data_IF_548545527726
#
_entry.id   IF_548545527726
#
_cell.length_a   1.000
_cell.length_b   1.000
_cell.length_c   1.000
_cell.angle_alpha   90.00
_cell.angle_beta   90.00
_cell.angle_gamma   90.00
#
_symmetry.space_group_name_H-M   'P 1'
#
loop_
_entity.id
_entity.type
_entity.pdbx_description
1 polymer ?
#
# COMPACT_ATOMS: atom_id res chain seq x y z
N UNK A 1 -12.78 22.35 6.23
CA UNK A 1 -12.61 21.20 5.68
C UNK A 1 -11.31 21.75 4.87
N UNK A 2 -9.85 20.89 5.06
CA UNK A 2 -8.79 21.28 4.30
C UNK A 2 -8.47 20.22 3.16
N UNK A 3 -9.39 20.23 2.12
CA UNK A 3 -9.34 19.47 0.86
C UNK A 3 -7.95 19.15 0.02
N UNK A 4 -7.48 20.81 0.20
CA UNK A 4 -5.57 20.84 -0.37
C UNK A 4 -4.87 20.25 0.52
N UNK A 5 -5.13 19.83 1.58
CA UNK A 5 -4.18 18.87 2.60
C UNK A 5 -4.93 17.28 2.32
N UNK A 6 -6.16 16.99 2.41
CA UNK A 6 -5.74 15.63 1.88
C UNK A 6 -5.75 14.90 0.45
N UNK A 7 -5.18 16.02 -0.31
CA UNK A 7 -5.29 16.05 -1.77
C UNK A 7 -3.72 15.71 -2.32
N UNK A 8 -3.15 16.71 -1.22
CA UNK A 8 -1.65 16.40 -1.02
C UNK A 8 -0.89 14.96 -0.50
N UNK A 9 -1.63 14.71 0.31
CA UNK A 9 -1.64 13.14 0.84
C UNK A 9 -1.50 12.23 0.47
N UNK A 10 -2.48 12.38 -1.02
CA UNK A 10 -3.48 11.37 -1.84
C UNK A 10 -2.23 11.13 -2.81
N UNK A 11 -1.37 12.24 -2.97
CA UNK A 11 -0.50 12.75 -4.32
C UNK A 11 0.84 12.04 -3.74
N UNK A 12 1.17 11.75 -2.26
CA UNK A 12 2.32 11.32 -2.20
C UNK A 12 1.74 9.18 -1.86
N UNK A 13 0.64 9.36 -1.35
CA UNK A 13 -0.09 7.94 -1.61
C UNK A 13 0.12 7.03 -2.93
N UNK A 14 0.13 8.00 -4.04
CA UNK A 14 0.04 7.39 -5.61
C UNK A 14 1.11 7.28 -5.97
N UNK A 15 2.68 8.04 -5.27
CA UNK A 15 4.24 8.03 -5.49
C UNK A 15 4.21 6.89 -5.24
N UNK A 16 3.98 6.61 -3.75
CA UNK A 16 4.52 5.40 -3.14
C UNK A 16 3.52 4.24 -3.53
N UNK A 17 2.80 3.86 -3.87
CA UNK A 17 2.05 2.97 -4.74
C UNK A 17 2.45 2.47 -6.09
N UNK A 18 3.02 3.69 -6.99
CA UNK A 18 3.91 3.92 -8.32
C UNK A 18 5.26 3.05 -7.71
N UNK A 19 5.79 3.12 -6.79
CA UNK A 19 6.99 3.00 -6.07
C UNK A 19 7.19 1.00 -5.95
N UNK A 20 6.02 0.90 -5.41
CA UNK A 20 5.79 -0.45 -5.18
C UNK A 20 5.17 -1.39 -5.94
N UNK A 21 4.60 -0.66 -7.51
CA UNK A 21 4.78 -1.35 -8.33
C UNK A 21 5.70 -1.89 -9.21
N UNK A 22 6.78 -1.51 -8.91
CA UNK A 22 7.59 -1.41 -9.65
C UNK A 22 8.57 -2.91 -9.01
N UNK A 23 8.06 -3.61 -7.66
CA UNK A 23 8.34 -4.87 -7.32
C UNK A 23 8.05 -5.88 -8.00
N UNK A 24 6.50 -6.02 -8.58
CA UNK A 24 6.39 -7.03 -8.98
C UNK A 24 6.66 -6.98 -10.81
N UNK A 25 6.99 -5.49 -10.88
CA UNK A 25 7.55 -5.34 -12.26
C UNK A 25 9.01 -6.69 -12.30
N UNK A 26 9.83 -6.35 -11.47
CA UNK A 26 11.01 -6.62 -11.47
C UNK A 26 10.86 -8.17 -11.32
N UNK A 27 9.99 -8.89 -10.35
CA UNK A 27 9.32 -10.21 -10.28
C UNK A 27 9.23 -10.61 -11.88
N UNK A 28 8.18 -10.13 -12.54
CA UNK A 28 8.11 -10.66 -14.05
C UNK A 28 9.16 -10.35 -14.91
N UNK A 29 10.07 -9.26 -14.60
CA UNK A 29 11.32 -9.69 -15.43
C UNK A 29 12.32 -10.51 -15.52
N UNK A 30 12.74 -10.80 -13.57
CA UNK A 30 13.47 -12.34 -13.72
C UNK A 30 12.77 -13.32 -13.81
N UNK A 31 11.40 -13.48 -14.21
CA UNK A 31 10.53 -14.37 -15.06
C UNK A 31 10.62 -14.25 -16.44
N UNK A 32 11.05 -13.42 -17.02
CA UNK A 32 10.81 -13.26 -18.36
C UNK A 32 9.29 -13.49 -18.87
N UNK A 33 8.44 -12.24 -18.15
CA UNK A 33 6.96 -12.53 -18.19
C UNK A 33 6.71 -11.09 -19.03
N UNK A 34 5.86 -11.04 -20.19
CA UNK A 34 5.87 -9.80 -21.27
C UNK A 34 4.84 -8.85 -20.14
N UNK A 35 4.10 -9.89 -19.57
CA UNK A 35 3.10 -9.09 -18.89
C UNK A 35 2.91 -7.91 -18.04
N UNK A 36 4.46 -8.65 -17.67
CA UNK A 36 5.21 -7.76 -16.58
C UNK A 36 5.16 -5.92 -17.05
N UNK A 37 5.60 -5.69 -18.15
CA UNK A 37 5.42 -4.03 -18.43
C UNK A 37 3.93 -3.72 -17.93
N UNK A 38 2.70 -4.17 -18.32
CA UNK A 38 2.09 -3.74 -17.38
C UNK A 38 1.61 -3.17 -15.97
N UNK A 39 2.38 -3.35 -15.28
CA UNK A 39 2.56 -2.55 -13.67
C UNK A 39 3.75 -1.82 -14.10
N UNK A 40 4.91 -1.82 -14.90
CA UNK A 40 5.52 -0.22 -14.82
C UNK A 40 4.73 1.09 -15.67
N UNK A 41 4.00 0.78 -16.63
CA UNK A 41 3.09 1.54 -17.07
C UNK A 41 2.19 2.21 -16.17
N UNK A 42 1.42 1.25 -15.14
CA UNK A 42 0.37 1.93 -14.16
C UNK A 42 1.59 2.22 -13.25
N UNK A 43 2.83 2.07 -12.85
CA UNK A 43 3.68 2.32 -11.69
C UNK A 43 3.93 3.59 -12.22
N UNK A 44 4.56 4.13 -13.60
CA UNK A 44 4.81 5.49 -14.12
C UNK A 44 3.75 6.57 -13.98
N UNK A 45 2.27 5.82 -14.23
CA UNK A 45 0.96 6.75 -14.75
C UNK A 45 0.86 7.33 -12.96
N UNK A 46 0.71 6.36 -12.12
CA UNK A 46 0.85 6.62 -10.61
C UNK A 46 2.05 7.86 -9.91
N UNK A 47 3.18 7.80 -10.42
CA UNK A 47 4.02 8.31 -10.18
C UNK A 47 4.18 10.18 -10.57
N UNK A 48 3.66 9.82 -11.85
CA UNK A 48 3.51 11.20 -13.01
C UNK A 48 2.54 11.97 -12.00
N UNK A 49 1.49 11.22 -11.73
CA UNK A 49 0.15 12.04 -10.63
C UNK A 49 0.42 12.47 -9.61
N UNK A 50 0.75 11.49 -9.15
CA UNK A 50 1.43 11.76 -7.85
C UNK A 50 2.66 12.74 -7.53
N UNK A 51 3.66 13.29 -8.51
CA UNK A 51 4.64 14.34 -8.55
C UNK A 51 3.69 15.58 -9.38
N UNK A 52 2.78 15.70 -10.13
CA UNK A 52 1.75 16.71 -10.23
C UNK A 52 1.04 17.11 -9.53
N UNK A 53 0.73 16.44 -8.64
CA UNK A 53 -0.45 16.67 -7.26
C UNK A 53 0.68 17.20 -6.13
N UNK A 54 1.36 16.83 -6.20
CA UNK A 54 2.21 17.64 -4.53
C UNK A 54 3.18 18.61 -4.93
N UNK A 55 2.76 19.08 -6.38
CA UNK A 55 3.29 20.56 -6.88
C UNK A 55 2.94 21.97 -6.35
N UNK A 56 1.39 21.52 -6.15
CA UNK A 56 0.78 22.47 -5.06
C UNK A 56 0.42 21.99 -3.25
N UNK A 57 1.50 22.77 -3.31
CA UNK A 57 1.98 22.43 -1.44
C UNK A 57 0.67 23.55 -0.61
N UNK A 58 0.11 22.68 0.27
CA UNK A 58 -1.20 22.99 1.23
C UNK A 58 -0.89 24.52 1.90
N UNK A 59 -1.38 25.75 1.69
CA UNK A 59 -1.03 27.02 2.55
C UNK A 59 -1.09 26.30 3.96
N UNK A 60 -2.12 25.86 4.41
CA UNK A 60 -2.43 25.06 6.18
C UNK A 60 -2.12 23.76 6.05
N UNK A 61 -1.48 23.58 6.97
CA UNK A 61 -0.78 22.44 7.13
C UNK A 61 -1.88 21.86 8.38
N UNK A 62 -2.52 21.96 8.98
CA UNK A 62 -3.21 21.57 9.95
C UNK A 62 -4.09 20.84 9.85
N UNK A 63 -4.19 19.39 10.40
CA UNK A 63 -4.83 18.53 10.06
C UNK A 63 -5.73 18.57 11.57
N UNK A 64 -7.23 17.95 11.49
CA UNK A 64 -8.32 17.72 12.55
C UNK A 64 -8.29 16.25 12.14
N UNK A 65 -8.89 15.40 12.96
CA UNK A 65 -9.33 14.38 13.07
C UNK A 65 -10.16 13.67 12.12
N UNK A 66 -11.47 14.89 11.61
CA UNK A 66 -11.85 14.70 10.13
C UNK A 66 -11.31 14.62 8.69
N UNK A 67 -10.61 15.06 8.64
CA UNK A 67 -9.62 15.43 7.53
C UNK A 67 -8.32 13.79 7.79
N UNK A 68 -8.19 13.86 8.71
CA UNK A 68 -7.35 12.21 8.43
C UNK A 68 -8.09 11.29 8.55
N UNK A 69 -9.38 10.74 8.86
CA UNK A 69 -10.46 9.68 8.55
C UNK A 69 -10.63 9.74 7.06
N UNK A 70 -10.78 11.12 6.72
CA UNK A 70 -11.00 11.23 4.87
C UNK A 70 -9.96 10.65 4.40
N UNK A 71 -9.00 11.47 4.86
CA UNK A 71 -7.28 10.78 3.96
C UNK A 71 -7.46 9.30 3.98
N UNK A 72 -7.33 8.91 5.23
CA UNK A 72 -7.22 7.25 5.52
C UNK A 72 -8.23 6.46 4.16
N UNK A 73 -9.42 7.04 4.48
CA UNK A 73 -10.48 6.35 3.59
C UNK A 73 -10.54 6.31 1.99
N UNK A 74 -9.80 7.93 1.31
CA UNK A 74 -9.54 8.19 0.52
C UNK A 74 -7.67 7.40 -0.01
N UNK A 75 -7.20 7.33 0.87
CA UNK A 75 -5.88 6.44 0.53
C UNK A 75 -6.09 5.30 0.18
N UNK A 76 -7.07 4.44 0.62
CA UNK A 76 -7.15 3.19 0.73
C UNK A 76 -8.51 2.84 -0.52
N UNK A 77 -9.05 4.08 -0.87
CA UNK A 77 -9.85 3.51 -2.33
C UNK A 77 -8.72 3.84 -3.42
N UNK A 78 -7.76 4.99 -3.39
CA UNK A 78 -6.92 5.38 -4.46
C UNK A 78 -6.39 4.21 -4.63
N UNK A 79 -5.75 3.48 -3.38
CA UNK A 79 -4.59 2.37 -3.83
C UNK A 79 -5.66 0.72 -4.44
N UNK A 80 -7.00 1.14 -3.78
CA UNK A 80 -7.24 -0.08 -4.32
C UNK A 80 -7.37 0.43 -6.17
N UNK A 81 -8.00 1.27 -6.05
CA UNK A 81 -8.30 1.89 -7.87
C UNK A 81 -7.07 1.74 -8.84
N UNK A 82 -5.83 2.39 -8.27
CA UNK A 82 -4.40 1.91 -9.22
C UNK A 82 -4.41 0.47 -9.12
N UNK A 83 -4.05 -0.06 -7.96
CA UNK A 83 -3.45 -0.87 -7.69
C UNK A 83 -3.97 -2.25 -8.08
N UNK A 84 -5.58 -2.37 -8.57
CA UNK A 84 -6.76 -3.32 -9.54
C UNK A 84 -6.09 -2.99 -11.42
N UNK A 85 -5.24 -1.77 -11.52
CA UNK A 85 -5.53 -1.62 -12.97
C UNK A 85 -4.36 -2.87 -13.74
N UNK A 86 -2.99 -3.21 -13.24
CA UNK A 86 -2.00 -4.41 -13.77
C UNK A 86 -3.16 -5.29 -13.98
N UNK A 87 -3.87 -5.69 -12.74
CA UNK A 87 -4.33 -7.00 -12.99
C UNK A 87 -5.62 -6.98 -14.13
N UNK A 88 -6.25 -6.26 -14.54
CA UNK A 88 -6.78 -6.03 -15.65
C UNK A 88 -6.05 -5.61 -17.56
N UNK A 89 -4.93 -5.19 -16.77
CA UNK A 89 -4.31 -5.05 -18.22
C UNK A 89 -3.56 -6.36 -18.62
N UNK A 90 -3.18 -7.37 -17.52
CA UNK A 90 -2.28 -8.01 -17.76
C UNK A 90 -3.46 -9.40 -18.80
N UNK A 91 -4.93 -8.74 -18.45
CA UNK A 91 -6.09 -9.99 -18.65
C UNK A 91 -6.20 -11.12 -18.06
N UNK A 92 -5.83 -11.30 -16.66
CA UNK A 92 -5.66 -12.17 -16.01
C UNK A 92 -7.14 -12.35 -15.49
N UNK A 93 -7.61 -11.29 -15.39
CA UNK A 93 -8.99 -10.96 -14.73
C UNK A 93 -10.22 -10.54 -15.92
N UNK A 94 -10.86 -11.28 -15.60
CA UNK A 94 -12.21 -11.05 -16.37
C UNK A 94 -12.91 -9.74 -16.76
N UNK A 95 -13.15 -9.07 -15.23
CA UNK A 95 -13.27 -7.62 -15.38
C UNK A 95 -12.47 -6.81 -14.29
N UNK A 96 -12.90 -5.74 -14.52
CA UNK A 96 -12.58 -4.83 -13.82
C UNK A 96 -13.09 -4.99 -11.67
N UNK A 97 -13.94 -5.15 -11.76
CA UNK A 97 -14.18 -5.62 -10.69
C UNK A 97 -13.90 -6.52 -9.64
N UNK A 98 -14.00 -7.62 -10.79
CA UNK A 98 -12.56 -8.74 -10.32
C UNK A 98 -11.75 -8.79 -9.22
N UNK A 99 -11.16 -8.00 -10.18
CA UNK A 99 -9.55 -7.53 -9.96
C UNK A 99 -9.49 -6.21 -9.01
N UNK A 100 -10.67 -5.52 -9.14
CA UNK A 100 -10.88 -4.65 -7.86
C UNK A 100 -10.80 -5.13 -6.57
N UNK A 101 -12.10 -6.18 -6.36
CA UNK A 101 -12.22 -6.96 -5.54
C UNK A 101 -11.19 -8.22 -5.04
N UNK A 102 -9.94 -7.89 -5.90
CA UNK A 102 -8.88 -8.95 -5.18
C UNK A 102 -7.90 -7.87 -4.60
N UNK A 103 -7.58 -7.10 -5.19
CA UNK A 103 -6.64 -5.80 -5.21
C UNK A 103 -7.26 -5.06 -3.04
N UNK A 104 -8.50 -5.32 -3.22
CA UNK A 104 -9.31 -4.01 -1.94
C UNK A 104 -9.36 -5.55 -0.89
N UNK A 105 -9.43 -6.97 -1.17
CA UNK A 105 -9.35 -8.06 -0.30
C UNK A 105 -7.97 -8.26 0.06
N UNK A 106 -7.07 -8.12 -0.93
CA UNK A 106 -5.40 -7.79 -0.10
C UNK A 106 -4.87 -6.81 0.50
N UNK A 107 -5.37 -5.50 0.31
CA UNK A 107 -5.19 -4.25 1.00
C UNK A 107 -5.89 -4.44 2.70
N UNK A 108 -7.09 -4.84 2.39
CA UNK A 108 -7.77 -5.81 3.95
C UNK A 108 -7.47 -6.45 4.21
N UNK A 109 -6.55 -7.32 4.04
CA UNK A 109 -6.37 -8.27 4.61
C UNK A 109 -7.01 -9.31 4.62
N UNK A 110 -8.40 -9.27 3.64
CA UNK A 110 -9.17 -10.45 4.21
C UNK A 110 -8.71 -11.77 3.59
N UNK A 111 -8.03 -11.90 2.41
CA UNK A 111 -7.70 -13.14 1.49
C UNK A 111 -8.70 -13.64 0.84
N UNK A 112 -9.44 -12.92 0.82
CA UNK A 112 -10.34 -14.02 -0.36
C UNK A 112 -10.12 -13.42 -1.53
N UNK A 113 -10.46 -14.56 -2.56
CA UNK A 113 -10.46 -14.56 -4.07
C UNK A 113 -11.45 -14.85 -4.62
N UNK A 114 -11.93 -14.17 -6.06
CA UNK A 114 -12.80 -14.75 -6.96
C UNK A 114 -12.57 -15.49 -7.89
N UNK A 115 -10.87 -16.11 -7.74
CA UNK A 115 -10.53 -17.19 -9.01
C UNK A 115 -10.43 -18.35 -8.46
N UNK A 116 -10.75 -19.40 -8.76
CA UNK A 116 -10.83 -20.25 -8.67
C UNK A 116 -9.60 -21.36 -8.40
N UNK A 117 -8.66 -20.87 -9.31
CA UNK A 117 -7.45 -21.70 -9.53
C UNK A 117 -5.96 -20.47 -9.28
N UNK A 118 -5.62 -19.65 -8.52
CA UNK A 118 -4.42 -18.96 -8.46
C UNK A 118 -3.38 -18.80 -9.14
N UNK A 119 -2.81 -20.17 -9.03
CA UNK A 119 -1.52 -21.29 -9.49
C UNK A 119 -1.07 -20.83 -10.92
N UNK A 120 -2.24 -20.57 -11.68
CA UNK A 120 -1.93 -20.04 -13.22
C UNK A 120 -1.72 -18.64 -13.34
N UNK A 121 -1.93 -17.80 -12.51
CA UNK A 121 -1.63 -16.33 -12.20
C UNK A 121 0.13 -16.29 -12.78
N UNK A 122 0.37 -15.06 -13.62
CA UNK A 122 1.91 -15.08 -13.44
C UNK A 122 2.79 -14.37 -12.45
N UNK A 123 3.71 -14.96 -12.38
CA UNK A 123 4.44 -14.79 -10.94
C UNK A 123 4.58 -12.87 -10.52
N UNK A 124 4.84 -11.64 -11.32
CA UNK A 124 4.16 -10.68 -11.70
C UNK A 124 3.00 -10.44 -10.37
N UNK A 125 1.32 -11.24 -10.73
CA UNK A 125 0.48 -10.67 -10.34
C UNK A 125 0.74 -11.85 -8.89
N UNK A 126 1.33 -12.69 -9.19
CA UNK A 126 1.31 -13.59 -7.76
C UNK A 126 1.82 -12.88 -6.70
N UNK A 127 2.91 -12.02 -6.81
CA UNK A 127 4.23 -11.68 -6.48
C UNK A 127 3.10 -10.02 -5.97
N UNK A 128 2.42 -9.28 -6.30
CA UNK A 128 1.67 -8.01 -6.42
C UNK A 128 0.33 -8.69 -5.18
N UNK A 129 -0.63 -9.74 -5.97
CA UNK A 129 -0.99 -10.01 -4.68
C UNK A 129 -1.12 -10.50 -2.92
N UNK A 130 0.27 -10.93 -2.67
CA UNK A 130 1.33 -11.18 -1.82
C UNK A 130 1.50 -10.17 -1.12
N UNK A 131 1.91 -9.41 -1.77
CA UNK A 131 2.26 -8.29 -1.42
C UNK A 131 1.32 -6.69 -0.86
N UNK A 132 0.35 -7.09 -1.64
CA UNK A 132 -0.90 -5.77 -0.97
C UNK A 132 -1.36 -6.48 0.42
N UNK A 133 -1.42 -7.75 0.57
CA UNK A 133 -1.31 -7.91 1.62
C UNK A 133 -0.37 -8.05 2.72
N UNK A 134 0.57 -7.97 2.85
CA UNK A 134 1.98 -7.69 3.70
C UNK A 134 1.84 -6.27 3.76
N UNK A 135 1.78 -5.23 2.50
CA UNK A 135 1.61 -3.86 3.12
C UNK A 135 0.24 -3.26 3.84
N UNK A 136 -0.97 -4.29 3.83
CA UNK A 136 -2.05 -4.24 4.08
C UNK A 136 -2.03 -4.03 5.29
N UNK A 137 -1.46 -4.84 6.09
CA UNK A 137 -0.55 -5.43 7.39
C UNK A 137 -0.62 -4.78 8.07
N UNK A 138 0.37 -3.60 7.72
CA UNK A 138 0.88 -2.68 8.64
C UNK A 138 0.17 -1.49 8.56
N UNK A 139 -1.09 -1.02 7.70
CA UNK A 139 -1.94 0.03 7.26
C UNK A 139 -0.62 1.15 6.30
N UNK A 140 -1.00 1.31 5.73
CA UNK A 140 -0.33 2.59 4.45
C UNK A 140 0.13 3.67 4.68
N UNK A 141 -0.97 4.03 6.36
CA UNK A 141 -0.67 5.37 6.61
C UNK A 141 0.28 5.75 7.64
N UNK A 142 0.48 4.37 8.25
CA UNK A 142 1.31 4.28 9.25
C UNK A 142 3.00 3.99 8.41
N UNK A 143 3.03 3.50 7.40
CA UNK A 143 4.08 3.91 6.19
C UNK A 143 4.32 5.54 6.05
N UNK A 144 3.16 5.96 5.69
CA UNK A 144 3.51 7.72 4.99
C UNK A 144 3.67 8.02 6.33
N UNK A 145 3.30 8.22 7.55
CA UNK A 145 3.95 8.90 8.60
C UNK A 145 5.32 8.73 9.00
N UNK A 146 6.08 7.87 8.57
CA UNK A 146 7.38 7.61 7.97
C UNK A 146 8.12 8.42 7.23
N UNK A 147 6.88 9.11 5.86
CA UNK A 147 7.94 9.26 4.75
C UNK A 147 7.45 10.76 4.83
N UNK A 148 6.57 11.49 5.19
CA UNK A 148 6.20 12.48 4.56
C UNK A 148 6.35 13.32 6.49
N UNK A 149 7.09 14.37 6.19
CA UNK A 149 7.81 15.73 7.38
C UNK A 149 6.43 16.29 7.34
N UNK A 150 5.45 16.07 7.90
CA UNK A 150 4.33 17.06 8.15
C UNK A 150 4.85 17.34 9.59
N UNK A 151 4.61 19.04 9.49
CA UNK A 151 5.07 19.65 10.82
C UNK A 151 3.63 19.94 11.81
N UNK A 152 3.88 19.76 13.29
CA UNK A 152 2.77 19.42 13.82
C UNK A 152 1.55 18.61 14.30
N UNK A 153 1.07 18.40 15.42
CA UNK A 153 -0.04 17.25 15.57
C UNK A 153 -1.08 17.01 14.65
N UNK A 154 -0.66 16.96 13.46
CA UNK A 154 -1.35 16.76 12.62
C UNK A 154 -1.05 15.13 12.27
N UNK A 155 0.47 14.26 12.71
CA UNK A 155 0.77 12.89 12.71
C UNK A 155 -0.64 12.10 13.37
N UNK A 156 -0.48 12.88 14.39
CA UNK A 156 -1.31 11.54 15.67
C UNK A 156 -2.67 11.44 15.08
N UNK A 157 -3.34 12.41 14.53
CA UNK A 157 -4.14 12.28 13.69
C UNK A 157 -4.62 11.09 12.80
N UNK A 158 -4.06 11.04 11.59
CA UNK A 158 -3.75 9.92 11.02
C UNK A 158 -3.27 8.98 11.80
N UNK A 159 -2.53 8.80 12.44
CA UNK A 159 -2.02 7.25 13.06
C UNK A 159 -3.30 6.87 14.22
N UNK A 160 -4.37 7.78 14.66
CA UNK A 160 -5.27 7.03 14.79
C UNK A 160 -6.68 7.25 14.58
N UNK A 161 -6.39 7.21 13.13
CA UNK A 161 -7.76 7.13 12.18
C UNK A 161 -7.40 5.64 11.89
N UNK A 162 -6.66 4.96 11.64
CA UNK A 162 -6.08 3.67 10.99
C UNK A 162 -5.55 2.76 12.49
N UNK A 163 -5.29 3.08 13.63
CA UNK A 163 -5.09 1.80 14.40
C UNK A 163 -6.26 2.39 15.49
N UNK A 164 -7.53 2.30 15.18
CA UNK A 164 -8.61 2.07 16.31
C UNK A 164 -8.18 1.08 17.30
N UNK A 165 -7.27 1.47 18.26
CA UNK A 165 -7.01 0.55 19.77
C UNK A 165 -6.92 1.56 20.88
N UNK A 166 -6.93 0.75 22.20
CA UNK A 166 -6.68 1.69 23.19
C UNK A 166 -5.33 2.49 23.06
N UNK A 167 -5.47 3.79 23.77
CA UNK A 167 -4.05 4.94 23.67
C UNK A 167 -3.18 4.03 23.90
N UNK A 168 -1.95 3.72 23.05
CA UNK A 168 -1.02 3.39 23.33
C UNK A 168 -0.32 4.50 23.92
N UNK A 169 -0.32 4.35 25.70
CA UNK A 169 0.35 5.60 26.76
C UNK A 169 1.59 5.90 25.72
N UNK A 170 2.49 6.83 25.90
CA UNK A 170 3.50 7.36 25.52
C UNK A 170 4.57 6.71 25.53
N UNK A 171 5.05 5.69 24.74
CA UNK A 171 6.18 4.31 25.03
C UNK A 171 7.57 4.98 24.50
N UNK A 172 7.00 6.36 23.54
CA UNK A 172 8.11 6.41 22.96
C UNK A 172 7.78 8.33 22.27
N UNK A 173 8.78 9.34 22.90
CA UNK A 173 8.36 10.50 22.25
C UNK A 173 8.04 10.73 21.16
N UNK A 174 8.26 10.15 19.92
CA UNK A 174 8.10 11.04 18.99
C UNK A 174 7.32 9.38 17.95
N UNK A 175 6.46 9.69 16.95
CA UNK A 175 5.72 8.78 16.40
C UNK A 175 6.18 8.36 15.09
N UNK A 176 7.34 9.02 14.75
CA UNK A 176 8.10 8.52 13.62
C UNK A 176 8.93 6.98 14.40
N UNK A 177 9.68 7.25 15.40
CA UNK A 177 10.37 6.10 16.16
C UNK A 177 8.83 5.13 16.63
N UNK A 178 7.65 5.31 16.89
CA UNK A 178 6.77 4.27 17.49
C UNK A 178 6.60 3.48 15.93
N UNK A 179 6.35 4.24 15.12
CA UNK A 179 5.90 3.82 13.51
C UNK A 179 7.35 2.70 12.86
N UNK A 180 8.73 3.55 12.94
CA UNK A 180 9.57 2.77 12.52
C UNK A 180 9.84 1.41 13.64
N UNK A 181 9.79 1.13 14.52
CA UNK A 181 10.01 0.02 15.64
C UNK A 181 8.71 -0.89 15.46
N UNK A 182 7.83 -0.62 15.20
CA UNK A 182 6.54 -1.40 14.59
C UNK A 182 7.12 -2.19 13.45
N UNK A 183 7.35 -1.27 12.10
CA UNK A 183 7.77 -2.04 11.01
C UNK A 183 9.25 -3.05 11.21
N UNK A 184 9.83 -2.85 11.86
CA UNK A 184 11.26 -3.43 12.53
C UNK A 184 10.50 -4.89 12.64
N UNK A 185 9.62 -4.86 13.97
CA UNK A 185 9.05 -5.91 14.29
C UNK A 185 8.29 -6.92 13.46
N UNK A 186 7.49 -6.23 12.38
CA UNK A 186 6.44 -6.72 11.19
C UNK A 186 7.65 -7.62 10.04
N UNK A 187 8.50 -6.88 9.98
CA UNK A 187 9.34 -6.88 9.07
C UNK A 187 10.20 -8.40 9.33
N UNK A 188 10.84 -8.31 10.65
CA UNK A 188 11.16 -9.38 11.76
C UNK A 188 10.30 -10.70 11.75
N UNK A 189 8.97 -10.57 11.67
CA UNK A 189 8.22 -11.75 11.69
C UNK A 189 7.97 -12.06 10.47
N UNK A 190 8.19 -11.43 9.78
CA UNK A 190 7.74 -11.63 8.46
C UNK A 190 8.79 -12.69 8.22
N UNK A 191 10.31 -12.31 8.22
CA UNK A 191 11.63 -13.25 7.72
C UNK A 191 11.61 -14.66 8.54
N UNK A 192 11.00 -14.46 10.03
CA UNK A 192 11.24 -15.86 10.65
C UNK A 192 9.53 -16.67 10.08
N UNK A 193 8.53 -16.06 9.81
CA UNK A 193 7.67 -17.04 9.04
C UNK A 193 8.00 -17.19 7.56
N UNK A 194 9.40 -16.82 6.42
CA UNK A 194 9.59 -17.19 5.44
C UNK A 194 10.80 -18.38 5.83
N UNK A 195 11.35 -18.40 7.27
CA UNK A 195 12.11 -19.34 7.19
C UNK A 195 11.66 -20.48 7.61
N UNK A 196 10.52 -20.28 8.54
CA UNK A 196 9.83 -21.53 8.88
C UNK A 196 8.99 -21.84 7.86
N UNK A 197 8.54 -21.58 6.63
CA UNK A 197 7.62 -22.26 5.73
C UNK A 197 8.87 -22.83 4.60
N UNK A 198 10.11 -22.32 4.18
CA UNK A 198 11.17 -22.80 3.59
C UNK A 198 11.63 -24.56 4.48
N UNK A 199 11.73 -24.30 5.64
CA UNK A 199 11.85 -25.14 6.99
C UNK A 199 11.07 -26.51 6.96
N UNK A 200 9.56 -26.47 6.52
CA UNK A 200 8.45 -26.92 6.32
C UNK A 200 8.46 -27.65 5.14
N UNK A 201 9.18 -26.92 3.66
CA UNK A 201 9.50 -27.88 2.55
C UNK A 201 8.60 -26.64 1.64
N UNK A 202 8.01 -25.63 2.16
CA UNK A 202 7.37 -24.71 0.86
C UNK A 202 8.47 -24.38 -0.04
N UNK A 203 8.18 -24.61 -1.80
CA UNK A 203 8.74 -23.92 -2.24
C UNK A 203 8.79 -21.93 -2.16
N UNK A 204 9.89 -21.76 -2.57
CA UNK A 204 9.89 -19.75 -2.40
C UNK A 204 9.36 -19.52 -3.36
N UNK A 205 8.74 -20.19 -4.58
CA UNK A 205 7.21 -19.22 -4.96
C UNK A 205 6.69 -20.82 -5.33
#
# INVERSE_FOLDING_TARGET
>A
MNYSAVKYILSYVLMIEGALLLFPFIVGVLYMEQKSVWYLLVAVICIVLGVLGTRHKPKNTMFYFKEGCLATAASWITLSIFGSLPLILTGEYPSYVDALFEIVSGFTTTGATVLSDVECLCHATLFWRAFTHWIGGMGVLVFLLMIIPMSGGSNMNLMRAESPGPSVGKLVPHLKSTAQILYVIYFGMTVVQVILLLLGGMSLF
#
